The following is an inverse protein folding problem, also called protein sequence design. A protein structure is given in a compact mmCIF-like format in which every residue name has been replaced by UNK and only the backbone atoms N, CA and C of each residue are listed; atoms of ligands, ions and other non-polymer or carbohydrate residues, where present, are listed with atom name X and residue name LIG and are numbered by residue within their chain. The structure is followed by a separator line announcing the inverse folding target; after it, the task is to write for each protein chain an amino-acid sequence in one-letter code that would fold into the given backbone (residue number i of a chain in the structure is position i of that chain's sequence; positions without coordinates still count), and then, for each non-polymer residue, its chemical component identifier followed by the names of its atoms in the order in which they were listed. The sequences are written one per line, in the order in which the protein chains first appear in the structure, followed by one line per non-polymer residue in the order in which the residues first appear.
data_IF_397489256337
#
_entry.id   IF_397489256337
#
_cell.length_a   1.000
_cell.length_b   1.000
_cell.length_c   1.000
_cell.angle_alpha   90.00
_cell.angle_beta   90.00
_cell.angle_gamma   90.00
#
_symmetry.space_group_name_H-M   'P 1'
#
loop_
_entity.id
_entity.type
_entity.pdbx_description
1 polymer ?
#
# COMPACT_ATOMS: atom_id res chain seq x y z
N UNK A 1 6.72 9.38 -13.68
CA UNK A 1 6.18 8.66 -13.53
C UNK A 1 6.53 6.82 -13.39
N UNK A 2 6.31 6.63 -12.44
CA UNK A 2 6.67 5.16 -11.35
C UNK A 2 5.53 3.96 -11.50
N UNK A 3 5.74 3.18 -11.82
CA UNK A 3 4.78 2.08 -11.46
C UNK A 3 5.50 0.84 -10.14
N UNK A 4 4.31 0.85 -8.98
CA UNK A 4 4.59 0.37 -7.96
C UNK A 4 3.50 -1.12 -8.19
N UNK A 5 4.27 -2.19 -7.13
CA UNK A 5 3.16 -3.15 -6.66
C UNK A 5 2.71 -2.76 -5.55
N UNK A 6 1.77 -2.50 -5.42
CA UNK A 6 0.63 -2.47 -4.32
C UNK A 6 0.10 -3.46 -3.39
N UNK A 7 0.18 -4.43 -2.09
CA UNK A 7 -0.74 -5.63 -2.05
C UNK A 7 -1.46 -5.12 -0.97
N UNK A 8 -2.61 -5.77 -0.66
CA UNK A 8 -3.51 -5.37 0.00
C UNK A 8 -4.39 -6.58 1.22
N UNK A 9 -4.27 -6.47 2.57
CA UNK A 9 -4.35 -7.48 3.20
C UNK A 9 -5.59 -6.73 4.41
N UNK A 10 -6.32 -8.24 4.86
CA UNK A 10 -7.13 -7.90 5.81
C UNK A 10 -6.67 -7.55 7.18
N UNK A 11 -5.78 -7.94 7.74
CA UNK A 11 -4.89 -7.99 8.80
C UNK A 11 -3.56 -7.85 8.19
N UNK A 12 -2.31 -7.54 9.14
CA UNK A 12 -0.88 -7.46 9.33
C UNK A 12 -0.24 -8.91 9.48
N UNK A 13 -1.15 -9.77 8.36
CA UNK A 13 -0.84 -11.40 8.15
C UNK A 13 -0.37 -11.69 6.58
N UNK A 14 0.62 -12.24 6.24
CA UNK A 14 0.63 -12.18 4.94
C UNK A 14 -0.31 -13.42 4.20
N UNK A 15 -1.13 -14.03 4.87
CA UNK A 15 -2.23 -15.33 4.54
C UNK A 15 -3.21 -14.51 4.72
N UNK A 16 -2.95 -13.07 5.16
CA UNK A 16 -4.57 -12.49 4.68
C UNK A 16 -4.43 -11.65 3.53
N UNK A 17 -3.38 -11.75 2.77
CA UNK A 17 -3.48 -11.15 1.34
C UNK A 17 -4.45 -10.89 0.65
N UNK A 18 -5.63 -10.02 -0.16
CA UNK A 18 -6.79 -9.92 -0.53
C UNK A 18 -6.51 -9.81 -2.14
N UNK A 19 -5.46 -9.45 -2.61
CA UNK A 19 -5.21 -8.74 -3.70
C UNK A 19 -3.66 -7.94 -3.88
N UNK A 20 -3.23 -8.33 -4.91
CA UNK A 20 -2.09 -6.80 -5.86
C UNK A 20 -2.32 -5.63 -6.77
N UNK A 21 -2.43 -4.86 -6.82
CA UNK A 21 -2.53 -4.02 -7.83
C UNK A 21 -0.80 -3.19 -8.48
N UNK A 22 -0.66 -3.39 -9.68
CA UNK A 22 -0.13 -2.30 -9.84
C UNK A 22 -0.21 -0.62 -10.11
N UNK A 23 0.16 0.04 -9.66
CA UNK A 23 -0.10 1.38 -9.25
C UNK A 23 0.90 2.40 -10.02
N UNK A 24 0.31 3.39 -11.11
CA UNK A 24 1.05 4.63 -11.24
C UNK A 24 0.85 5.70 -10.65
N UNK A 25 2.28 6.54 -10.09
CA UNK A 25 2.56 7.77 -9.51
C UNK A 25 3.11 8.82 -9.88
N UNK A 26 3.07 9.74 -9.60
CA UNK A 26 4.16 10.84 -10.05
C UNK A 26 4.70 11.32 -8.65
N UNK A 27 4.34 11.49 -7.31
CA UNK A 27 4.74 12.02 -6.17
C UNK A 27 4.47 11.16 -5.05
N UNK A 28 5.24 10.81 -4.07
CA UNK A 28 4.74 9.91 -2.60
C UNK A 28 3.52 10.29 -1.99
N UNK A 29 3.74 11.77 -1.86
CA UNK A 29 1.96 12.29 -0.56
C UNK A 29 0.91 11.78 -1.65
N UNK A 30 0.92 11.58 -2.99
CA UNK A 30 -0.43 11.40 -3.76
C UNK A 30 -0.18 10.03 -3.87
N UNK A 31 0.46 8.97 -3.19
CA UNK A 31 0.94 7.50 -3.14
C UNK A 31 0.03 7.19 -2.37
N UNK A 32 0.19 7.39 -0.82
CA UNK A 32 -0.48 7.44 0.04
C UNK A 32 -1.96 7.31 0.14
N UNK A 33 -2.46 8.77 -0.31
CA UNK A 33 -3.82 8.88 -0.68
C UNK A 33 -4.28 8.09 -1.44
N UNK A 34 -4.00 7.79 -2.46
CA UNK A 34 -4.42 7.00 -3.68
C UNK A 34 -4.54 5.78 -3.36
N UNK A 35 -3.38 5.14 -2.87
CA UNK A 35 -3.53 3.92 -1.88
C UNK A 35 -4.80 3.57 -1.11
N UNK A 36 -4.59 4.59 -0.10
CA UNK A 36 -5.82 4.41 0.70
C UNK A 36 -7.10 4.90 0.31
N UNK A 37 -7.36 5.41 -0.71
CA UNK A 37 -8.87 5.21 -1.71
C UNK A 37 -8.76 3.86 -2.01
N UNK A 38 -7.84 3.13 -2.49
CA UNK A 38 -7.92 1.67 -3.56
C UNK A 38 -8.59 0.82 -2.71
N UNK A 39 -8.34 1.33 -0.81
CA UNK A 39 -8.82 -0.32 -0.18
C UNK A 39 -10.16 -0.46 0.06
N UNK A 40 -10.06 -1.42 -0.21
CA UNK A 40 -12.16 -2.13 -0.05
C UNK A 40 -12.26 -1.85 1.49
N UNK A 41 -13.67 -1.92 1.83
CA UNK A 41 -13.98 -2.04 3.06
C UNK A 41 -13.45 -2.99 4.11
N UNK A 42 -13.15 -3.80 3.58
CA UNK A 42 -12.24 -5.50 4.77
C UNK A 42 -10.80 -5.52 4.33
N UNK A 43 -10.26 -4.59 3.69
CA UNK A 43 -8.72 -3.93 4.05
C UNK A 43 -8.33 -3.40 4.45
N UNK A 44 -7.51 -3.87 5.56
CA UNK A 44 -7.40 -2.71 6.46
C UNK A 44 -5.80 -2.10 6.52
N UNK A 45 -4.94 -3.08 5.56
CA UNK A 45 -3.81 -2.70 5.28
C UNK A 45 -3.55 -2.72 3.78
N UNK A 46 -2.31 -1.81 3.65
CA UNK A 46 -1.70 -1.87 2.04
C UNK A 46 0.10 -2.16 2.45
N UNK A 47 0.78 -3.15 1.63
CA UNK A 47 2.07 -2.54 1.88
C UNK A 47 2.54 -2.72 -0.08
N UNK A 48 3.42 -2.26 0.26
CA UNK A 48 4.84 -1.93 -0.83
C UNK A 48 6.17 -1.52 -0.63
N UNK A 49 7.06 -1.41 -1.81
CA UNK A 49 8.03 -1.41 -2.10
C UNK A 49 8.38 0.20 -2.28
N UNK A 50 9.54 0.56 -1.57
CA UNK A 50 9.72 1.95 -2.12
C UNK A 50 10.95 1.57 -3.20
N UNK A 51 11.88 2.89 -3.64
CA UNK A 51 12.41 3.14 -4.19
C UNK A 51 13.94 2.65 -3.43
N UNK A 52 14.35 2.89 -2.06
CA UNK A 52 15.09 2.50 -1.34
C UNK A 52 15.14 0.99 -0.91
N UNK A 53 14.05 -0.15 -1.46
CA UNK A 53 14.24 -1.03 -0.76
C UNK A 53 13.50 -1.86 0.03
N UNK A 54 12.58 -0.57 0.82
CA UNK A 54 11.84 -0.79 2.11
C UNK A 54 10.93 -0.93 2.22
N UNK A 55 10.20 -1.98 2.85
CA UNK A 55 8.51 -2.36 2.82
C UNK A 55 8.11 -1.08 3.33
N UNK A 56 6.96 -0.13 3.01
CA UNK A 56 6.11 0.58 3.31
C UNK A 56 4.96 -0.46 4.29
N UNK A 57 4.30 -0.31 5.10
CA UNK A 57 3.11 -0.69 5.49
C UNK A 57 2.07 0.42 5.27
N UNK A 58 1.24 0.89 5.22
CA UNK A 58 -0.32 1.86 4.88
C UNK A 58 -1.25 0.97 5.41
N UNK A 59 -1.89 1.96 7.15
CA UNK A 59 -3.28 1.73 7.16
C UNK A 59 -4.12 2.63 6.38
N UNK A 60 -5.63 2.35 6.81
CA UNK A 60 -7.12 3.30 6.02
C UNK A 60 -6.39 4.22 6.42
N UNK A 61 -6.27 4.85 7.88
CA UNK A 61 -6.39 6.38 7.94
C UNK A 61 -4.97 7.14 7.62
N UNK A 62 -3.59 6.16 6.80
CA UNK A 62 -3.32 6.92 6.15
C UNK A 62 -1.74 7.17 6.54
N UNK A 63 -1.44 5.97 7.66
CA UNK A 63 -0.41 6.13 8.97
C UNK A 63 0.11 4.92 8.17
N UNK A 64 1.72 5.46 7.85
CA UNK A 64 2.50 4.51 7.04
C UNK A 64 3.92 4.01 8.24
N UNK A 65 3.96 2.74 8.57
CA UNK A 65 5.52 2.41 8.94
C UNK A 65 6.38 1.90 8.10
N UNK A 66 7.67 2.21 8.12
CA UNK A 66 8.59 1.17 7.11
C UNK A 66 9.38 0.20 7.94
N UNK A 67 10.28 -0.64 7.25
CA UNK A 67 10.92 -1.31 7.52
C UNK A 67 11.81 -1.98 6.66
#
# INVERSE_FOLDING_TARGET
MQTLKVTFFKTLNVKSKTRSVLMNYQAAPELVTSISDKMRPDELFACFQDSSGSVIALDRDGVSVSV
#
